data_IF_619018737462
#
_entry.id   IF_619018737462
#
_cell.length_a   1.000
_cell.length_b   1.000
_cell.length_c   1.000
_cell.angle_alpha   90.00
_cell.angle_beta   90.00
_cell.angle_gamma   90.00
#
_symmetry.space_group_name_H-M   'P 1'
#
loop_
_entity.id
_entity.type
_entity.pdbx_description
1 polymer ?
#
# COMPACT_ATOMS: atom_id res chain seq x y z
N UNK A 1 -14.64 4.21 -10.14
CA UNK A 1 -14.33 2.75 -9.98
C UNK A 1 -12.75 1.82 -9.22
N UNK A 2 -13.24 0.68 -8.94
CA UNK A 2 -11.96 0.02 -8.33
C UNK A 2 -11.65 -0.92 -9.41
N UNK A 3 -10.26 -1.31 -9.34
CA UNK A 3 -9.29 -2.46 -10.48
C UNK A 3 -8.90 -3.27 -10.65
N UNK A 4 -8.96 -4.22 -10.51
CA UNK A 4 -7.93 -5.60 -9.78
C UNK A 4 -6.69 -6.23 -11.27
N UNK A 5 -5.71 -6.51 -11.22
CA UNK A 5 -5.03 -6.96 -12.19
C UNK A 5 -5.71 -7.72 -12.94
N UNK A 6 -6.08 -8.19 -14.24
CA UNK A 6 -6.20 -9.25 -14.73
C UNK A 6 -4.94 -10.14 -15.21
N UNK A 7 -4.90 -11.47 -14.62
CA UNK A 7 -4.04 -12.83 -14.33
C UNK A 7 -3.60 -13.07 -15.51
N UNK A 8 -4.82 -13.32 -16.06
CA UNK A 8 -4.81 -13.58 -17.72
C UNK A 8 -4.05 -13.07 -18.44
N UNK A 9 -3.62 -11.76 -18.08
CA UNK A 9 -2.81 -10.28 -19.36
C UNK A 9 -1.66 -9.98 -18.09
N UNK A 10 -1.20 -10.71 -17.32
CA UNK A 10 -0.07 -10.63 -16.45
C UNK A 10 0.93 -11.44 -16.54
N UNK A 11 1.87 -10.79 -17.00
CA UNK A 11 3.45 -11.93 -16.11
C UNK A 11 4.50 -11.20 -15.41
N UNK A 12 4.59 -12.26 -14.91
CA UNK A 12 5.71 -12.19 -13.87
C UNK A 12 6.94 -12.82 -13.84
N UNK A 13 8.13 -11.77 -14.25
CA UNK A 13 10.08 -12.48 -13.41
C UNK A 13 10.24 -11.85 -12.57
N UNK A 14 11.11 -13.14 -12.15
CA UNK A 14 12.07 -12.54 -11.26
C UNK A 14 13.07 -14.02 -10.76
N UNK A 15 13.91 -13.30 -9.90
CA UNK A 15 15.02 -13.83 -9.04
C UNK A 15 14.51 -13.78 -7.61
N UNK A 16 15.33 -14.69 -6.46
CA UNK A 16 15.37 -14.37 -5.22
C UNK A 16 15.60 -13.22 -4.47
N UNK A 17 15.86 -12.03 -5.22
CA UNK A 17 16.41 -10.74 -4.79
C UNK A 17 15.34 -9.22 -5.61
N UNK A 18 14.58 -9.81 -7.02
CA UNK A 18 13.81 -9.01 -7.67
C UNK A 18 12.96 -9.84 -8.61
N UNK A 19 11.85 -8.69 -8.45
CA UNK A 19 10.50 -9.29 -9.39
C UNK A 19 10.09 -7.97 -10.11
N UNK A 20 10.07 -8.37 -11.38
CA UNK A 20 9.24 -7.44 -12.76
C UNK A 20 7.75 -8.27 -12.67
N UNK A 21 7.24 -7.32 -12.69
CA UNK A 21 5.43 -7.52 -13.22
C UNK A 21 5.11 -6.51 -13.95
N UNK A 22 4.31 -6.75 -15.19
CA UNK A 22 3.48 -6.30 -15.95
C UNK A 22 1.80 -6.80 -16.34
N UNK A 23 1.10 -6.10 -15.86
CA UNK A 23 -0.53 -6.51 -16.44
C UNK A 23 -0.45 -5.23 -17.72
N UNK A 24 -1.60 -6.13 -18.61
CA UNK A 24 -1.99 -5.14 -19.87
C UNK A 24 -3.25 -5.19 -19.54
N UNK A 25 -3.88 -5.52 -18.72
CA UNK A 25 -5.36 -5.54 -18.72
C UNK A 25 -5.98 -5.16 -17.29
N UNK A 26 -6.74 -4.58 -16.70
CA UNK A 26 -7.65 -4.61 -15.90
C UNK A 26 -8.61 -4.95 -15.53
N UNK A 27 -9.54 -5.51 -14.54
CA UNK A 27 -11.11 -5.88 -14.40
C UNK A 27 -11.81 -4.82 -13.73
N UNK A 28 -12.62 -4.47 -13.83
CA UNK A 28 -13.71 -3.40 -12.76
C UNK A 28 -14.92 -4.45 -12.74
N UNK A 29 -15.61 -4.29 -11.56
CA UNK A 29 -16.72 -4.47 -11.40
C UNK A 29 -17.01 -6.02 -10.52
N UNK A 30 -15.93 -6.15 -10.19
CA UNK A 30 -15.70 -7.75 -9.14
C UNK A 30 -15.28 -8.83 -10.49
N UNK A 31 -14.69 -8.34 -11.47
CA UNK A 31 -13.98 -9.49 -12.82
C UNK A 31 -15.11 -9.38 -13.75
N UNK A 32 -16.14 -8.73 -13.75
CA UNK A 32 -16.90 -8.65 -14.72
C UNK A 32 -17.04 -7.75 -16.31
N UNK A 33 -16.04 -6.77 -15.51
CA UNK A 33 -15.72 -5.65 -16.91
C UNK A 33 -14.55 -5.82 -17.34
N UNK A 34 -13.55 -6.02 -18.44
CA UNK A 34 -12.86 -5.95 -18.74
C UNK A 34 -12.23 -4.52 -19.24
N UNK A 35 -11.24 -3.79 -18.57
CA UNK A 35 -10.55 -2.00 -19.15
C UNK A 35 -9.07 -2.28 -19.50
N UNK A 36 -8.90 -1.57 -20.38
CA UNK A 36 -7.44 -1.36 -20.86
C UNK A 36 -6.99 -0.52 -20.42
N UNK A 37 -5.66 -0.94 -19.54
CA UNK A 37 -4.24 -0.12 -19.01
C UNK A 37 -3.13 -1.34 -18.64
N UNK A 38 -2.68 -0.52 -18.43
CA UNK A 38 -0.97 -0.66 -17.62
C UNK A 38 -1.19 -0.80 -16.37
N UNK A 39 -0.15 -1.55 -15.48
CA UNK A 39 0.20 -1.54 -14.44
C UNK A 39 1.47 -2.45 -14.67
N UNK A 40 2.48 -1.70 -14.25
CA UNK A 40 4.15 -1.99 -13.97
C UNK A 40 4.41 -2.62 -12.58
N UNK A 41 4.92 -3.19 -11.85
CA UNK A 41 5.79 -3.29 -10.84
C UNK A 41 7.09 -3.96 -10.74
N UNK A 42 8.26 -3.08 -9.72
CA UNK A 42 9.26 -3.41 -9.71
C UNK A 42 9.25 -3.56 -8.20
N UNK A 43 9.90 -5.00 -7.79
CA UNK A 43 10.03 -5.21 -6.75
C UNK A 43 11.99 -5.74 -6.35
N UNK A 44 12.68 -5.37 -5.52
CA UNK A 44 13.84 -5.24 -5.28
C UNK A 44 14.33 -5.79 -3.88
N UNK A 45 15.36 -6.62 -3.30
CA UNK A 45 15.81 -6.36 -2.17
C UNK A 45 17.19 -5.55 -1.71
N UNK A 46 16.95 -4.36 -0.89
CA UNK A 46 17.67 -3.59 -0.36
C UNK A 46 17.98 -3.91 1.39
N UNK A 47 19.37 -4.11 1.40
CA UNK A 47 19.53 -4.95 2.50
C UNK A 47 18.16 -5.72 3.30
N UNK A 48 17.56 -5.03 4.58
CA UNK A 48 16.64 -5.36 5.27
C UNK A 48 15.36 -5.41 4.69
N UNK A 49 15.34 -4.07 3.52
CA UNK A 49 14.09 -3.30 2.90
C UNK A 49 14.02 -4.41 1.28
N UNK A 50 12.69 -4.26 1.31
CA UNK A 50 12.06 -4.63 0.35
C UNK A 50 11.36 -3.65 -0.74
N UNK A 51 12.38 -2.47 -1.39
CA UNK A 51 11.70 -1.54 -2.43
C UNK A 51 10.46 -1.78 -3.57
N UNK A 52 9.28 -1.67 -3.52
CA UNK A 52 8.44 -1.01 -4.69
C UNK A 52 8.08 -0.56 -5.59
N UNK A 53 8.69 -0.60 -6.95
CA UNK A 53 7.79 0.94 -7.51
C UNK A 53 7.08 0.34 -8.31
N UNK A 54 5.94 1.23 -8.29
CA UNK A 54 4.48 0.35 -9.25
C UNK A 54 4.15 2.10 -10.10
N UNK A 55 3.92 1.97 -11.16
CA UNK A 55 3.93 2.77 -12.08
C UNK A 55 2.28 2.48 -12.84
N UNK A 56 0.92 2.67 -13.19
CA UNK A 56 -0.14 2.28 -13.32
C UNK A 56 -0.56 3.60 -14.66
N UNK A 57 -1.18 3.32 -15.82
CA UNK A 57 -1.63 4.19 -16.93
C UNK A 57 -3.08 3.67 -17.21
N UNK A 58 -3.81 4.11 -17.59
CA UNK A 58 -5.00 4.20 -18.36
C UNK A 58 -5.23 5.82 -18.74
N UNK A 59 -6.75 5.23 -19.79
CA UNK A 59 -7.64 6.65 -20.66
C UNK A 59 -8.03 7.28 -19.06
N UNK A 60 -8.69 6.51 -18.33
CA UNK A 60 -9.47 7.53 -17.54
C UNK A 60 -8.10 8.17 -15.78
N UNK A 61 -8.35 8.99 -15.50
CA UNK A 61 -7.87 9.51 -14.53
C UNK A 61 -8.02 8.81 -13.36
N UNK A 62 -6.47 8.42 -13.25
CA UNK A 62 -6.26 7.11 -11.79
C UNK A 62 -6.39 7.71 -10.28
N UNK A 63 -6.91 7.73 -9.14
CA UNK A 63 -7.15 8.54 -8.52
C UNK A 63 -6.20 7.77 -7.21
N UNK A 64 -5.84 6.70 -7.04
CA UNK A 64 -4.71 5.82 -6.49
C UNK A 64 -4.49 4.59 -6.97
N UNK A 65 -3.41 4.13 -6.60
CA UNK A 65 -3.03 3.12 -6.56
C UNK A 65 -2.60 2.02 -5.26
N UNK A 66 -3.12 1.18 -4.78
CA UNK A 66 -3.77 0.16 -3.61
C UNK A 66 -2.37 -0.91 -3.91
N UNK A 67 -1.79 -1.05 -3.00
CA UNK A 67 -0.78 -2.03 -2.80
C UNK A 67 -0.80 -2.57 -1.66
N UNK A 68 -1.30 -4.03 -1.47
CA UNK A 68 -1.74 -4.58 -0.29
C UNK A 68 -0.44 -5.45 0.49
N UNK A 69 0.04 -5.29 1.48
CA UNK A 69 1.33 -6.04 2.23
C UNK A 69 0.57 -6.84 2.86
N UNK A 70 1.30 -8.35 2.71
CA UNK A 70 0.16 -9.26 3.60
C UNK A 70 1.70 -9.66 4.50
N UNK A 71 1.14 -10.66 5.81
CA UNK A 71 2.11 -11.51 6.72
C UNK A 71 3.23 -9.99 7.63
N UNK A 72 2.56 -8.83 7.51
CA UNK A 72 2.79 -8.11 8.57
C UNK A 72 2.00 -8.35 10.05
N UNK A 73 2.93 -8.46 10.74
CA UNK A 73 2.70 -9.33 12.27
C UNK A 73 2.32 -8.66 12.89
N UNK A 74 1.00 -8.59 13.99
CA UNK A 74 0.55 -8.18 14.55
C UNK A 74 1.10 -7.37 15.77
N UNK A 75 1.18 -5.95 16.41
CA UNK A 75 1.62 -5.20 17.18
C UNK A 75 1.36 -3.73 17.29
N UNK A 76 2.14 -3.38 18.53
CA UNK A 76 1.60 -1.37 18.66
C UNK A 76 2.35 -0.53 17.12
N UNK A 77 1.24 -0.17 16.74
CA UNK A 77 1.63 0.90 15.72
C UNK A 77 2.00 2.63 16.14
N UNK A 78 2.90 3.18 15.54
CA UNK A 78 3.54 4.04 15.42
C UNK A 78 3.60 5.02 13.99
N UNK A 79 3.10 5.95 13.84
CA UNK A 79 3.19 6.45 13.00
C UNK A 79 3.88 8.16 12.84
N UNK A 80 4.96 8.67 11.89
CA UNK A 80 5.22 9.63 11.77
C UNK A 80 6.19 9.52 12.50
N UNK A 81 6.89 8.49 13.06
CA UNK A 81 8.02 8.90 14.50
C UNK A 81 6.74 8.84 15.68
N UNK A 82 5.68 8.98 16.18
CA UNK A 82 4.90 9.24 17.22
C UNK A 82 5.17 7.74 18.30
N UNK A 83 5.13 7.95 19.59
CA UNK A 83 5.07 7.11 20.47
C UNK A 83 4.07 5.39 20.01
N UNK A 84 4.59 4.29 20.12
CA UNK A 84 3.54 3.09 19.75
C UNK A 84 2.49 3.29 20.92
N UNK A 85 1.41 2.59 20.38
CA UNK A 85 0.36 2.36 21.04
C UNK A 85 -0.38 0.84 20.38
N UNK A 86 -0.93 0.65 21.34
CA UNK A 86 -1.64 -0.89 21.02
C UNK A 86 -3.46 -0.49 20.21
N UNK A 87 -3.36 -0.83 19.10
CA UNK A 87 -4.87 -0.44 18.49
C UNK A 87 -6.03 -1.64 18.80
N UNK A 88 -5.22 -2.92 19.31
CA UNK A 88 -6.23 -4.04 19.64
C UNK A 88 -6.73 -4.83 18.47
N UNK A 89 -8.03 -4.96 18.35
CA UNK A 89 -8.76 -5.16 17.33
C UNK A 89 -9.40 -4.24 16.17
N UNK A 90 -8.81 -2.74 16.28
CA UNK A 90 -9.62 -1.76 16.29
C UNK A 90 -9.07 -1.17 14.70
N UNK A 91 -9.42 -1.31 13.35
CA UNK A 91 -8.81 -0.66 12.21
C UNK A 91 -8.40 0.87 12.58
N UNK A 92 -7.39 0.84 12.12
CA UNK A 92 -6.24 2.49 11.67
C UNK A 92 -6.49 2.65 10.86
N UNK A 93 -6.43 4.04 10.48
CA UNK A 93 -6.38 4.73 8.84
C UNK A 93 -5.52 5.90 9.59
N UNK A 94 -4.32 5.89 8.55
CA UNK A 94 -3.84 7.47 8.77
C UNK A 94 -3.76 7.57 6.93
N UNK A 95 -3.44 9.13 7.29
CA UNK A 95 -3.33 9.95 5.85
C UNK A 95 -2.33 11.11 6.18
N UNK A 96 -1.27 10.65 4.90
CA UNK A 96 -0.22 11.73 4.64
C UNK A 96 -0.42 12.63 2.98
N UNK A 97 -0.46 14.12 3.46
CA UNK A 97 0.14 14.60 4.93
C UNK A 97 -1.26 15.12 5.59
N UNK A 98 -0.94 15.06 6.68
CA UNK A 98 -2.56 15.72 7.40
C UNK A 98 -3.55 15.29 7.55
N UNK A 99 -3.26 13.75 7.25
CA UNK A 99 -5.12 13.54 7.26
C UNK A 99 -5.12 13.03 5.87
N UNK A 100 -4.85 13.66 4.84
CA UNK A 100 -4.83 13.60 3.69
C UNK A 100 -6.07 14.52 2.56
N UNK A 101 -6.71 15.39 3.58
CA UNK A 101 -8.07 15.67 3.24
C UNK A 101 -8.85 14.93 2.65
N UNK A 102 -10.30 15.66 1.73
CA UNK A 102 -11.34 15.10 0.94
C UNK A 102 -11.09 14.51 -0.01
N UNK A 103 -9.79 13.80 -0.48
CA UNK A 103 -8.98 13.62 -1.58
C UNK A 103 -9.85 11.84 -1.63
N UNK A 104 -10.29 11.34 0.03
CA UNK A 104 -11.09 9.74 -0.52
C UNK A 104 -11.99 9.59 1.11
N UNK A 105 -12.77 10.85 1.32
CA UNK A 105 -13.72 10.67 1.69
C UNK A 105 -13.95 11.60 3.22
N UNK A 106 -14.61 12.06 3.72
CA UNK A 106 -14.69 12.79 5.03
C UNK A 106 -14.00 13.08 6.13
N UNK A 107 -12.35 13.16 5.60
CA UNK A 107 -11.44 13.39 6.34
C UNK A 107 -11.37 12.14 7.64
N UNK A 108 -11.59 11.22 7.34
CA UNK A 108 -11.40 9.98 8.78
C UNK A 108 -10.20 9.74 9.54
N UNK A 109 -9.48 10.09 8.44
CA UNK A 109 -7.82 9.25 8.54
C UNK A 109 -7.17 10.27 9.70
N UNK A 110 -6.55 9.58 10.53
CA UNK A 110 -5.57 10.59 11.50
C UNK A 110 -4.34 11.17 10.30
N UNK A 111 -3.72 12.41 11.03
CA UNK A 111 -2.80 12.63 10.19
C UNK A 111 -1.71 12.11 10.36
N UNK A 112 -0.82 12.57 8.94
CA UNK A 112 0.47 11.80 9.36
C UNK A 112 1.49 13.63 8.86
N UNK A 113 2.32 13.11 9.22
CA UNK A 113 3.69 14.70 8.82
C UNK A 113 4.70 14.24 8.03
N UNK A 114 4.70 12.44 8.13
CA UNK A 114 6.13 11.83 7.30
C UNK A 114 5.21 10.72 6.82
N UNK A 115 5.67 9.89 5.79
CA UNK A 115 4.72 8.36 5.12
C UNK A 115 5.29 7.25 5.72
N UNK A 116 5.51 7.03 7.27
CA UNK A 116 6.28 6.33 7.84
C UNK A 116 5.34 6.30 8.58
N UNK A 117 5.45 4.55 8.58
CA UNK A 117 4.37 3.90 9.90
C UNK A 117 5.45 2.76 10.47
N UNK A 118 5.27 2.00 11.54
CA UNK A 118 6.06 1.24 12.06
C UNK A 118 5.54 0.47 13.17
N UNK A 119 5.42 -1.08 12.66
CA UNK A 119 4.94 -2.08 13.18
C UNK A 119 5.80 -2.52 14.23
N UNK A 120 5.60 -2.68 15.49
CA UNK A 120 6.56 -3.03 16.91
C UNK A 120 5.71 -4.26 17.09
N UNK A 121 6.65 -5.65 17.00
CA UNK A 121 5.70 -7.11 17.27
C UNK A 121 6.97 -7.74 18.16
N UNK A 122 6.94 -7.32 19.79
CA UNK A 122 7.48 -7.69 20.38
C UNK A 122 9.13 -6.66 20.31
N UNK A 123 10.00 -7.84 19.65
CA UNK A 123 11.22 -6.92 19.69
C UNK A 123 11.82 -6.80 18.22
N UNK A 124 10.99 -7.16 17.65
CA UNK A 124 11.08 -6.87 16.32
C UNK A 124 9.83 -5.63 15.37
N UNK A 125 10.41 -4.99 14.66
CA UNK A 125 9.72 -3.90 13.62
C UNK A 125 9.43 -3.77 12.40
N UNK A 126 8.78 -3.35 11.57
CA UNK A 126 8.27 -3.55 10.83
C UNK A 126 7.86 -1.99 10.06
N UNK A 127 9.20 -1.46 9.27
CA UNK A 127 8.80 -0.12 8.44
C UNK A 127 8.11 -0.27 7.59
N UNK A 128 7.07 0.15 7.39
CA UNK A 128 6.20 0.92 5.71
C UNK A 128 6.33 2.25 5.40
N UNK A 129 7.15 2.53 4.62
CA UNK A 129 7.31 3.91 3.86
C UNK A 129 7.35 4.33 2.41
N UNK A 130 6.79 5.58 2.24
CA UNK A 130 6.89 6.25 0.20
C UNK A 130 8.06 6.98 0.53
N UNK A 131 9.00 6.81 -0.39
CA UNK A 131 10.50 7.42 -0.82
C UNK A 131 10.00 8.28 -1.96
N UNK A 132 9.47 9.50 -1.43
CA UNK A 132 8.80 10.30 -2.46
C UNK A 132 9.84 11.34 -3.33
N UNK A 133 9.79 11.91 -4.24
CA UNK A 133 10.04 13.44 -4.52
C UNK A 133 9.32 14.38 -4.55
N UNK A 134 8.14 14.35 -4.25
CA UNK A 134 7.25 15.34 -4.15
C UNK A 134 5.98 14.58 -3.07
N UNK A 135 5.70 15.85 -2.52
CA UNK A 135 4.51 15.47 -1.48
C UNK A 135 3.20 15.54 -2.57
N UNK A 136 2.31 13.95 -1.86
CA UNK A 136 1.69 12.94 -2.78
C UNK A 136 0.76 12.37 -1.70
N UNK A 137 -0.69 12.52 -2.01
CA UNK A 137 -1.32 11.86 -1.11
C UNK A 137 -1.38 10.60 -0.60
N UNK A 138 -1.03 9.88 0.52
CA UNK A 138 -1.52 8.51 0.81
C UNK A 138 -2.44 7.99 1.86
N UNK A 139 -2.43 6.86 2.40
CA UNK A 139 -3.59 6.21 3.14
C UNK A 139 -2.36 5.26 3.43
N UNK A 140 -2.05 4.86 4.88
CA UNK A 140 -1.98 3.48 5.64
C UNK A 140 -3.31 2.83 6.08
N UNK A 141 -3.30 2.27 5.92
CA UNK A 141 -4.50 1.55 6.14
C UNK A 141 -4.19 0.07 7.05
N UNK A 142 -4.34 -0.49 8.30
CA UNK A 142 -4.12 -1.39 8.93
C UNK A 142 -5.58 -2.21 9.64
N UNK A 143 -5.95 -3.30 8.68
CA UNK A 143 -6.70 -4.16 8.58
C UNK A 143 -6.16 -5.05 9.56
N UNK A 144 -6.83 -5.47 10.77
CA UNK A 144 -6.65 -6.73 12.24
C UNK A 144 -7.07 -7.67 11.52
N UNK A 145 -6.18 -8.72 10.94
CA UNK A 145 -6.75 -10.36 10.81
C UNK A 145 -6.11 -11.17 11.83
N UNK A 146 -6.95 -12.44 12.04
CA UNK A 146 -5.85 -13.39 12.97
C UNK A 146 -4.85 -13.67 12.62
N UNK A 147 -4.38 -13.24 11.39
CA UNK A 147 -2.75 -13.73 11.27
C UNK A 147 -1.64 -12.43 11.06
N UNK A 148 -1.97 -11.32 11.50
CA UNK A 148 -1.30 -10.38 11.06
C UNK A 148 -2.32 -9.21 10.69
N UNK A 149 -1.79 -8.01 10.16
CA UNK A 149 -1.98 -6.65 9.80
C UNK A 149 -2.36 -7.21 7.88
N UNK A 150 -3.23 -6.03 7.67
CA UNK A 150 -3.04 -5.89 5.96
C UNK A 150 -3.54 -4.94 5.53
#
# INVERSE_FOLDING_TARGET
>A
NAYALDASAMTAEGSADALSLIATRLLGAGGQERAAGRVSARLRRDGDATLCDVTAEMDQPIKAVTTVVRGVPRGKLSSSGGAPFDPHDDEVLWGYPFGGGDLFGDNTAWGMGTPLTVVQAGDQFIALSSLDDRVRTKRFYFQPGEQGYR
#
